data_IF_341183192000
#
_entry.id   IF_341183192000
#
_cell.length_a   1.000
_cell.length_b   1.000
_cell.length_c   1.000
_cell.angle_alpha   90.00
_cell.angle_beta   90.00
_cell.angle_gamma   90.00
#
_symmetry.space_group_name_H-M   'P 1'
#
loop_
_entity.id
_entity.type
_entity.pdbx_description
1 polymer ?
#
# COMPACT_ATOMS: atom_id res chain seq x y z
N UNK A 1 -7.22 23.04 2.03
CA UNK A 1 -7.30 22.67 1.18
C UNK A 1 -5.98 21.32 1.41
N UNK A 2 -6.50 20.06 1.41
CA UNK A 2 -5.92 19.03 1.25
C UNK A 2 -4.95 18.78 0.66
N UNK A 3 -3.41 19.03 1.21
CA UNK A 3 -2.54 18.48 0.41
C UNK A 3 -1.76 17.07 0.50
N UNK A 4 -2.69 16.29 1.36
CA UNK A 4 -2.09 14.86 1.72
C UNK A 4 -2.56 14.01 0.76
N UNK A 5 -1.04 13.45 0.68
CA UNK A 5 -0.87 12.22 -0.26
C UNK A 5 0.41 11.28 0.11
N UNK A 6 0.43 10.07 -1.18
CA UNK A 6 0.65 9.09 -0.31
C UNK A 6 2.70 9.41 -0.23
N UNK A 7 2.95 8.91 0.59
CA UNK A 7 4.93 9.15 0.34
C UNK A 7 5.22 7.70 0.48
N UNK A 8 4.88 6.58 1.36
CA UNK A 8 5.31 5.33 1.18
C UNK A 8 4.18 4.13 1.11
N UNK A 9 4.17 3.35 0.32
CA UNK A 9 3.28 2.01 0.24
C UNK A 9 3.89 0.92 0.45
N UNK A 10 4.12 -0.08 1.79
CA UNK A 10 4.55 -1.06 1.58
C UNK A 10 4.19 -2.65 1.27
N UNK A 11 3.85 -3.32 0.71
CA UNK A 11 3.29 -3.89 0.13
C UNK A 11 3.80 -5.55 1.03
N UNK A 12 3.39 -6.35 1.64
CA UNK A 12 3.37 -7.24 2.48
C UNK A 12 2.80 -8.93 1.60
N UNK A 13 3.71 -9.41 0.82
CA UNK A 13 3.15 -11.08 -0.18
C UNK A 13 2.72 -11.39 1.08
N UNK A 14 3.38 -11.82 1.71
CA UNK A 14 3.43 -13.35 2.82
C UNK A 14 2.46 -13.32 3.27
N UNK A 15 1.46 -11.79 4.07
CA UNK A 15 0.75 -11.55 4.89
C UNK A 15 -0.71 -11.04 4.44
N UNK A 16 -0.38 -10.68 2.53
CA UNK A 16 -1.73 -10.19 2.06
C UNK A 16 -1.86 -8.76 2.67
N UNK A 17 -0.67 -8.18 3.12
CA UNK A 17 -1.05 -6.85 3.33
C UNK A 17 -0.53 -5.73 3.02
N UNK A 18 -1.39 -4.41 3.09
CA UNK A 18 -0.55 -2.94 2.42
C UNK A 18 -0.93 -2.18 3.90
N UNK A 19 0.77 -1.49 3.66
CA UNK A 19 0.52 -0.46 4.68
C UNK A 19 0.73 0.93 3.88
N UNK A 20 0.53 1.70 4.55
CA UNK A 20 0.27 2.90 2.90
C UNK A 20 0.14 4.31 4.34
N UNK A 21 1.27 4.91 4.05
CA UNK A 21 1.88 6.22 4.58
C UNK A 21 1.51 7.63 3.84
N UNK A 22 1.25 8.59 5.11
CA UNK A 22 1.58 9.85 4.20
C UNK A 22 1.89 10.61 4.46
N UNK A 23 2.20 11.99 3.68
CA UNK A 23 3.23 12.71 4.24
C UNK A 23 2.66 13.82 5.00
N UNK A 24 1.34 13.35 6.11
CA UNK A 24 0.98 14.00 7.50
C UNK A 24 1.05 13.02 8.19
N UNK A 25 2.08 11.87 8.32
CA UNK A 25 2.06 11.03 9.33
C UNK A 25 1.14 10.44 9.24
N UNK A 26 0.53 9.96 8.80
CA UNK A 26 -0.90 8.91 8.90
C UNK A 26 0.02 7.47 8.63
N UNK A 27 -0.74 6.33 9.10
CA UNK A 27 -0.33 5.26 8.63
C UNK A 27 -1.69 4.66 8.38
N UNK A 28 -1.70 3.50 7.88
CA UNK A 28 -2.94 3.02 6.84
C UNK A 28 -3.04 1.16 6.90
N UNK A 29 -3.68 0.76 7.57
CA UNK A 29 -3.19 -0.62 6.99
C UNK A 29 -4.35 -1.34 6.62
N UNK A 30 -4.10 -2.32 5.63
CA UNK A 30 -4.78 -2.77 4.70
C UNK A 30 -4.92 -4.21 4.46
N UNK A 31 -5.96 -4.97 5.32
CA UNK A 31 -5.59 -6.70 5.55
C UNK A 31 -6.36 -7.18 4.16
N UNK A 32 -5.85 -8.28 3.53
CA UNK A 32 -6.73 -8.88 2.51
C UNK A 32 -7.01 -10.28 3.02
N UNK A 33 -8.49 -10.49 3.24
CA UNK A 33 -8.62 -12.05 3.39
C UNK A 33 -8.34 -13.24 2.10
N UNK A 34 -8.61 -12.80 0.89
CA UNK A 34 -8.08 -13.56 -0.11
C UNK A 34 -7.62 -12.81 -1.05
N UNK A 35 -6.46 -13.49 -2.36
CA UNK A 35 -5.57 -13.25 -2.90
C UNK A 35 -6.26 -12.40 -4.18
N UNK A 36 -7.62 -12.56 -4.15
CA UNK A 36 -8.44 -11.60 -5.31
C UNK A 36 -8.74 -10.45 -4.60
N UNK A 37 -8.40 -10.00 -2.99
CA UNK A 37 -9.16 -8.76 -2.55
C UNK A 37 -7.53 -8.15 -2.53
N UNK A 38 -6.66 -8.93 -2.19
CA UNK A 38 -5.31 -8.18 -2.39
C UNK A 38 -4.68 -8.02 -3.80
N UNK A 39 -4.98 -8.45 -4.65
CA UNK A 39 -4.88 -7.75 -6.15
C UNK A 39 -5.58 -6.81 -6.45
N UNK A 40 -7.11 -6.48 -5.68
CA UNK A 40 -7.94 -4.98 -5.96
C UNK A 40 -6.73 -4.39 -5.36
N UNK A 41 -6.53 -4.42 -4.61
CA UNK A 41 -5.66 -3.52 -3.57
C UNK A 41 -4.29 -2.85 -4.18
N UNK A 42 -3.81 -4.07 -4.93
CA UNK A 42 -2.77 -3.56 -4.99
C UNK A 42 -2.90 -2.87 -6.58
N UNK A 43 -3.68 -3.11 -7.35
CA UNK A 43 -4.24 -2.25 -8.27
C UNK A 43 -4.22 -0.98 -8.12
N UNK A 44 -5.46 -0.84 -7.23
CA UNK A 44 -5.24 0.59 -6.46
C UNK A 44 -4.37 1.30 -6.44
N UNK A 45 -3.49 0.87 -5.35
CA UNK A 45 -2.34 1.27 -5.04
C UNK A 45 -1.36 1.94 -6.03
N UNK A 46 -1.34 0.92 -7.14
CA UNK A 46 -0.43 1.35 -8.31
C UNK A 46 -0.73 1.77 -9.02
N UNK A 47 -2.30 2.39 -8.91
CA UNK A 47 -2.47 3.38 -10.11
C UNK A 47 -2.64 5.08 -9.24
N UNK A 48 -2.77 4.60 -8.02
CA UNK A 48 -2.69 6.28 -6.77
C UNK A 48 -1.23 6.08 -6.31
N UNK A 49 -0.54 5.54 -6.61
CA UNK A 49 0.37 5.84 -6.05
C UNK A 49 1.88 6.14 -6.71
N UNK A 50 2.86 6.96 -6.83
CA UNK A 50 3.91 6.94 -7.89
C UNK A 50 4.63 5.99 -7.16
N UNK A 51 5.48 4.89 -8.57
CA UNK A 51 6.58 3.98 -8.67
C UNK A 51 7.45 4.13 -7.44
N UNK A 52 7.67 5.25 -7.66
CA UNK A 52 8.78 5.69 -6.60
C UNK A 52 8.89 5.02 -4.89
N UNK A 53 7.31 5.19 -4.79
CA UNK A 53 7.26 5.36 -2.80
C UNK A 53 6.61 3.63 -3.05
N UNK A 54 6.65 2.63 -3.92
CA UNK A 54 5.65 1.13 -3.86
C UNK A 54 7.14 0.54 -3.28
N UNK A 55 6.97 -0.46 -2.07
CA UNK A 55 8.13 -0.95 -2.02
C UNK A 55 7.23 -2.52 -1.44
N UNK A 56 7.72 -3.55 -1.75
CA UNK A 56 7.39 -5.01 -1.37
C UNK A 56 8.78 -5.79 -0.63
N UNK A 57 7.60 -6.46 0.28
CA UNK A 57 8.49 -6.78 1.53
C UNK A 57 8.79 -8.20 0.70
N UNK A 58 10.13 -8.90 0.40
CA UNK A 58 10.43 -10.15 -0.04
C UNK A 58 10.25 -10.97 1.52
N UNK A 59 9.03 -11.69 0.82
CA UNK A 59 8.83 -13.01 2.09
C UNK A 59 9.84 -14.07 2.25
N UNK A 60 10.83 -13.97 1.82
CA UNK A 60 12.22 -14.94 1.85
C UNK A 60 12.50 -14.68 3.90
#
# INVERSE_FOLDING_TARGET
MDDEYLTRCVVDTSRRTVYIYSNEGDKKTVECDTPEEFMSVLNYVREHAPVDTLSYVDPT
#
